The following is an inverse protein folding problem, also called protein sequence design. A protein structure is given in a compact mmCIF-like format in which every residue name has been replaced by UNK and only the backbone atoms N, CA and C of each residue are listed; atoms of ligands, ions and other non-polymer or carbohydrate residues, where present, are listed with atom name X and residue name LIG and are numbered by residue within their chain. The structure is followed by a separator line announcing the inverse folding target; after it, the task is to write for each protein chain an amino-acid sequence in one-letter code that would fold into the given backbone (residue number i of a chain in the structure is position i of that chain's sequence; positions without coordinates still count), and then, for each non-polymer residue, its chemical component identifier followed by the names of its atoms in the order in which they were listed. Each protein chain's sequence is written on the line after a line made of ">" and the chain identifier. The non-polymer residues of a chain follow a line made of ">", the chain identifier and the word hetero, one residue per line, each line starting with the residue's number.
data_IF_151086656574
#
_entry.id   IF_151086656574
#
_cell.length_a   1.000
_cell.length_b   1.000
_cell.length_c   1.000
_cell.angle_alpha   90.00
_cell.angle_beta   90.00
_cell.angle_gamma   90.00
#
_symmetry.space_group_name_H-M   'P 1'
#
loop_
_entity.id
_entity.type
_entity.pdbx_description
1 polymer ?
#
# COMPACT_ATOMS: atom_id res chain seq x y z
N UNK A 1 59.67 -25.26 9.98
CA UNK A 1 59.29 -23.47 10.07
C UNK A 1 58.04 -23.50 9.23
N UNK A 2 57.00 -23.40 9.89
CA UNK A 2 55.79 -22.78 9.81
C UNK A 2 55.48 -21.42 9.35
N UNK A 3 54.73 -21.05 7.73
CA UNK A 3 54.49 -19.80 7.68
C UNK A 3 53.02 -19.37 8.48
N UNK A 4 52.91 -18.40 8.93
CA UNK A 4 51.74 -18.24 9.58
C UNK A 4 50.99 -17.01 8.79
N UNK A 5 49.91 -17.54 7.89
CA UNK A 5 49.39 -16.15 7.29
C UNK A 5 48.05 -15.73 8.23
N UNK A 6 48.90 -14.50 8.65
CA UNK A 6 48.33 -13.27 9.06
C UNK A 6 46.81 -12.69 8.10
N UNK A 7 45.39 -12.87 8.60
CA UNK A 7 44.43 -12.53 7.15
C UNK A 7 44.22 -11.27 8.33
N UNK A 8 44.24 -9.98 8.01
CA UNK A 8 43.93 -8.55 8.38
C UNK A 8 41.95 -8.33 7.93
N UNK A 9 41.83 -8.21 9.57
CA UNK A 9 40.00 -8.07 9.51
C UNK A 9 40.01 -7.03 8.91
N UNK A 10 38.69 -6.62 8.14
CA UNK A 10 38.64 -4.95 8.17
C UNK A 10 37.92 -4.14 9.16
N UNK A 11 38.72 -2.98 8.85
CA UNK A 11 38.33 -2.33 9.97
C UNK A 11 36.28 -2.01 9.74
N UNK A 12 35.60 -2.21 11.09
CA UNK A 12 34.24 -2.35 11.38
C UNK A 12 34.22 -0.87 12.16
N UNK A 13 34.67 -0.05 12.31
CA UNK A 13 34.64 0.96 13.63
C UNK A 13 34.09 2.42 12.54
N UNK A 14 34.52 2.22 11.04
CA UNK A 14 33.48 3.16 10.27
C UNK A 14 31.98 3.18 10.39
N UNK A 15 31.30 1.96 10.24
CA UNK A 15 30.20 1.72 10.36
C UNK A 15 29.60 2.09 11.39
N UNK A 16 30.06 1.85 13.01
CA UNK A 16 29.45 2.25 13.92
C UNK A 16 29.16 3.60 14.09
N UNK A 17 30.40 4.50 13.39
CA UNK A 17 30.10 5.76 13.40
C UNK A 17 28.78 6.28 12.58
N UNK A 18 28.49 6.00 11.62
CA UNK A 18 27.68 5.69 10.62
C UNK A 18 25.69 5.26 11.08
N UNK A 19 26.33 4.66 11.88
CA UNK A 19 25.01 3.99 12.36
C UNK A 19 24.27 5.56 13.88
N UNK A 20 25.56 5.86 14.64
CA UNK A 20 25.17 6.94 15.72
C UNK A 20 24.69 8.24 14.86
N UNK A 21 25.42 8.50 13.83
CA UNK A 21 25.15 9.60 13.21
C UNK A 21 23.54 9.57 12.97
N UNK A 22 23.23 8.30 11.68
CA UNK A 22 21.90 7.90 11.36
C UNK A 22 21.28 8.81 13.01
N UNK A 23 21.08 7.84 13.99
CA UNK A 23 20.33 8.10 15.07
C UNK A 23 19.81 9.25 15.63
N UNK A 24 21.39 10.07 15.36
CA UNK A 24 21.37 11.42 16.12
C UNK A 24 20.52 12.50 15.75
N UNK A 25 20.70 11.96 14.02
CA UNK A 25 19.87 12.82 12.99
C UNK A 25 18.21 12.45 13.26
N UNK A 26 17.79 11.59 13.34
CA UNK A 26 16.34 11.04 13.60
C UNK A 26 16.05 11.68 15.19
N UNK A 27 16.67 11.26 16.05
CA UNK A 27 16.58 11.76 17.42
C UNK A 27 16.31 13.30 17.41
N UNK A 28 17.30 14.00 16.28
CA UNK A 28 16.87 15.42 16.22
C UNK A 28 15.81 16.17 15.91
N UNK A 29 15.50 15.18 14.41
CA UNK A 29 13.92 15.26 14.16
C UNK A 29 12.89 15.00 14.95
N UNK A 30 12.71 14.05 15.74
CA UNK A 30 11.93 14.10 16.66
C UNK A 30 11.61 14.89 18.09
N UNK A 31 12.70 15.24 18.33
CA UNK A 31 12.69 16.29 19.72
C UNK A 31 12.31 17.89 18.62
N UNK A 32 13.19 18.34 17.66
CA UNK A 32 12.67 19.60 16.99
C UNK A 32 11.37 19.82 16.83
N UNK A 33 10.28 19.06 16.65
CA UNK A 33 8.75 18.90 16.25
C UNK A 33 7.85 18.83 17.08
N UNK A 34 8.20 18.92 18.50
CA UNK A 34 7.63 19.12 19.38
C UNK A 34 7.08 20.41 20.10
N UNK A 35 7.23 21.53 18.94
CA UNK A 35 6.45 22.67 19.32
C UNK A 35 5.08 22.60 18.97
N UNK A 36 3.99 22.64 19.65
CA UNK A 36 3.22 22.20 19.75
C UNK A 36 2.34 23.53 19.09
N UNK A 37 2.29 22.98 18.11
CA UNK A 37 0.47 24.19 17.10
C UNK A 37 -0.53 23.21 17.48
N UNK A 38 -1.76 24.25 19.21
CA UNK A 38 -2.74 23.26 18.85
C UNK A 38 -3.93 23.86 17.59
N UNK A 39 -4.49 22.61 16.93
CA UNK A 39 -5.57 22.44 16.24
C UNK A 39 -6.24 21.35 16.26
N UNK A 40 -7.67 21.06 17.26
CA UNK A 40 -8.27 20.71 17.30
C UNK A 40 -9.39 20.74 15.81
N UNK A 41 -9.15 19.50 15.37
CA UNK A 41 -9.99 19.19 14.35
C UNK A 41 -11.00 17.69 14.83
N UNK A 42 -11.28 17.97 15.18
CA UNK A 42 -12.86 17.21 16.35
C UNK A 42 -13.73 17.31 14.75
N UNK A 43 -14.15 16.71 13.92
CA UNK A 43 -15.51 16.30 13.10
C UNK A 43 -15.77 15.28 12.63
N UNK A 44 -15.79 14.28 14.08
CA UNK A 44 -17.18 13.27 13.87
C UNK A 44 -18.38 13.68 13.30
N UNK A 45 -19.17 14.51 12.36
CA UNK A 45 -20.42 14.90 11.98
C UNK A 45 -20.65 14.04 11.01
N UNK A 46 -22.13 13.08 11.70
CA UNK A 46 -22.77 12.24 10.40
C UNK A 46 -23.33 13.37 9.96
N UNK A 47 -23.63 13.58 8.65
CA UNK A 47 -24.37 14.34 7.85
C UNK A 47 -24.39 14.13 6.77
N UNK A 48 -25.82 12.51 6.44
CA UNK A 48 -25.71 12.11 5.31
C UNK A 48 -26.85 12.74 4.75
N UNK A 49 -26.61 13.40 3.69
CA UNK A 49 -27.37 14.70 2.57
C UNK A 49 -26.62 13.92 1.19
N UNK A 50 -27.68 13.49 0.45
CA UNK A 50 -27.78 12.75 -1.24
C UNK A 50 -27.95 14.16 -1.77
N UNK A 51 -27.14 14.69 -2.47
CA UNK A 51 -27.25 16.19 -3.29
C UNK A 51 -26.97 15.61 -5.10
N UNK A 52 -28.15 15.19 -5.55
CA UNK A 52 -28.10 15.15 -6.87
C UNK A 52 -27.88 16.84 -7.82
N UNK A 53 -26.66 17.28 -8.11
CA UNK A 53 -27.01 18.79 -8.65
C UNK A 53 -25.75 18.08 -9.79
N UNK A 54 -26.95 18.08 -11.36
CA UNK A 54 -26.41 18.50 -12.55
C UNK A 54 -26.32 19.96 -13.00
N UNK A 55 -24.66 19.95 -12.58
CA UNK A 55 -23.90 21.27 -13.71
C UNK A 55 -22.62 20.69 -14.46
N UNK A 56 -21.95 21.04 -15.13
CA UNK A 56 -21.17 20.57 -16.55
C UNK A 56 -19.94 21.21 -15.94
N UNK A 57 -18.80 20.78 -15.35
CA UNK A 57 -17.59 20.26 -15.59
C UNK A 57 -16.76 19.20 -15.86
N UNK A 58 -16.22 19.27 -17.24
CA UNK A 58 -15.45 17.62 -17.04
C UNK A 58 -14.72 17.01 -16.12
N UNK A 59 -15.38 16.61 -15.08
CA UNK A 59 -14.97 15.54 -13.87
C UNK A 59 -15.15 14.21 -14.55
N UNK A 60 -13.93 13.54 -14.35
CA UNK A 60 -13.88 12.43 -14.86
C UNK A 60 -15.01 11.04 -13.60
N UNK A 61 -16.27 10.68 -14.31
CA UNK A 61 -16.53 9.86 -13.16
C UNK A 61 -16.15 8.52 -13.96
N UNK A 62 -15.86 8.08 -12.54
CA UNK A 62 -15.44 6.27 -12.32
C UNK A 62 -16.65 5.47 -12.52
N UNK A 63 -17.54 6.06 -12.32
CA UNK A 63 -18.48 4.90 -12.07
C UNK A 63 -19.86 4.58 -13.55
N UNK A 64 -19.02 4.20 -14.81
CA UNK A 64 -19.58 4.40 -16.30
C UNK A 64 -18.63 3.84 -16.80
N UNK A 65 -17.87 3.05 -16.88
CA UNK A 65 -16.78 2.43 -17.72
C UNK A 65 -17.64 1.34 -18.71
N UNK A 66 -18.59 1.92 -19.03
CA UNK A 66 -18.89 0.82 -19.89
C UNK A 66 -17.46 -0.27 -21.01
N UNK A 67 -17.51 -1.32 -21.18
CA UNK A 67 -17.12 -2.19 -22.06
C UNK A 67 -16.38 -1.66 -23.04
N UNK A 68 -14.64 -2.19 -22.60
CA UNK A 68 -13.93 -2.30 -23.96
C UNK A 68 -12.57 -1.29 -24.08
N UNK A 69 -11.68 -1.00 -23.22
CA UNK A 69 -10.09 -1.21 -22.70
C UNK A 69 -10.08 -1.24 -21.75
N UNK A 70 -10.19 -2.46 -21.11
CA UNK A 70 -9.97 -2.43 -19.57
C UNK A 70 -8.57 -2.66 -18.75
N UNK A 71 -7.31 -3.00 -19.17
CA UNK A 71 -6.10 -3.39 -18.35
C UNK A 71 -5.97 -2.17 -18.43
N UNK A 72 -5.13 -1.34 -19.01
CA UNK A 72 -4.59 -0.39 -18.95
C UNK A 72 -5.05 0.98 -17.76
N UNK A 73 -6.31 0.89 -18.14
CA UNK A 73 -7.52 2.04 -16.92
C UNK A 73 -7.06 1.60 -15.73
N UNK A 74 -7.25 0.33 -14.96
CA UNK A 74 -6.93 0.48 -13.44
C UNK A 74 -5.66 0.18 -12.80
N UNK A 75 -4.48 0.05 -13.68
CA UNK A 75 -3.17 0.38 -13.50
C UNK A 75 -2.91 1.93 -13.56
N UNK A 76 -3.40 2.49 -14.21
CA UNK A 76 -3.16 4.17 -14.32
C UNK A 76 -4.19 4.56 -12.97
N UNK A 77 -5.24 4.36 -13.14
CA UNK A 77 -6.22 5.15 -11.98
C UNK A 77 -5.51 4.44 -10.17
N UNK A 78 -5.19 3.23 -10.64
CA UNK A 78 -4.00 2.68 -9.05
C UNK A 78 -2.56 4.10 -9.07
N UNK A 79 -1.80 4.00 -10.22
CA UNK A 79 -0.87 4.88 -10.40
C UNK A 79 -1.09 6.22 -9.87
N UNK A 80 -2.12 7.01 -10.39
CA UNK A 80 -2.53 8.20 -9.98
C UNK A 80 -2.91 8.14 -8.97
N UNK A 81 -3.84 7.12 -8.28
CA UNK A 81 -4.61 7.25 -6.46
C UNK A 81 -3.57 7.25 -5.59
N UNK A 82 -1.67 7.14 -6.12
CA UNK A 82 -0.74 7.41 -4.76
C UNK A 82 0.48 8.28 -5.31
N UNK A 83 -0.43 9.04 -5.95
CA UNK A 83 0.75 9.80 -6.55
C UNK A 83 0.70 11.12 -5.87
N UNK A 84 0.32 11.57 -4.62
CA UNK A 84 0.32 12.43 -3.52
C UNK A 84 0.80 11.62 -2.20
N UNK A 85 2.28 11.26 -1.76
CA UNK A 85 2.60 10.67 -0.82
C UNK A 85 1.63 11.16 0.53
N UNK A 86 2.06 12.41 0.73
CA UNK A 86 1.72 13.10 1.78
C UNK A 86 0.30 13.01 2.42
N UNK A 87 -0.79 12.58 1.09
CA UNK A 87 -2.05 12.68 1.75
C UNK A 87 -2.33 11.01 1.95
N UNK A 88 -1.45 9.84 1.95
CA UNK A 88 -1.59 8.77 2.11
C UNK A 88 -1.17 8.44 3.72
N UNK A 89 -2.59 7.99 4.27
CA UNK A 89 -2.86 7.25 5.70
C UNK A 89 -3.29 8.74 6.57
N UNK A 90 -2.94 10.16 5.56
CA UNK A 90 -3.40 10.88 6.33
C UNK A 90 -5.14 11.58 6.24
N UNK A 91 -5.34 10.93 4.92
CA UNK A 91 -6.56 11.04 4.75
C UNK A 91 -7.13 9.72 4.02
N UNK A 92 -7.83 9.48 4.95
CA UNK A 92 -8.75 7.72 4.94
C UNK A 92 -9.70 7.91 3.74
N UNK A 93 -10.32 8.62 3.10
CA UNK A 93 -10.93 8.86 1.59
C UNK A 93 -9.98 8.57 0.64
N UNK A 94 -8.66 9.49 0.95
CA UNK A 94 -7.55 9.02 0.06
C UNK A 94 -6.95 7.33 -0.33
N UNK A 95 -6.77 7.72 1.15
CA UNK A 95 -5.89 5.85 1.22
C UNK A 95 -6.31 4.80 0.70
N UNK A 96 -8.31 4.67 1.49
CA UNK A 96 -9.50 3.88 0.82
C UNK A 96 -9.37 3.69 -0.38
N UNK A 97 -9.32 4.82 -1.58
CA UNK A 97 -9.05 4.59 -3.15
C UNK A 97 -7.84 4.22 -3.58
N UNK A 98 -6.79 4.78 -2.85
CA UNK A 98 -5.84 3.87 -3.31
C UNK A 98 -5.54 2.34 -3.24
N UNK A 99 -5.72 2.00 -1.84
CA UNK A 99 -6.77 0.40 -2.03
C UNK A 99 -7.23 -0.27 -2.84
N UNK A 100 -8.32 0.27 -2.94
CA UNK A 100 -9.54 0.12 -4.15
C UNK A 100 -9.24 0.01 -5.24
N UNK A 101 -8.35 1.13 -6.01
CA UNK A 101 -7.93 1.10 -6.99
C UNK A 101 -6.85 0.03 -7.63
N UNK A 102 -5.93 -0.45 -6.11
CA UNK A 102 -5.25 -1.38 -6.57
C UNK A 102 -5.78 -2.72 -6.36
N UNK A 103 -6.55 -2.74 -5.74
CA UNK A 103 -7.21 -4.30 -5.36
C UNK A 103 -7.84 -4.16 -7.32
N UNK A 104 -8.22 -3.55 -7.58
CA UNK A 104 -8.54 -3.66 -9.11
C UNK A 104 -7.90 -4.08 -10.16
N UNK A 105 -6.67 -3.32 -9.56
CA UNK A 105 -5.74 -3.54 -10.95
C UNK A 105 -5.10 -5.12 -10.65
N UNK A 106 -4.97 -4.88 -9.62
CA UNK A 106 -4.69 -7.04 -9.00
C UNK A 106 -5.72 -8.10 -9.29
N UNK A 107 -6.80 -7.41 -9.12
CA UNK A 107 -7.97 -8.60 -9.93
C UNK A 107 -7.77 -8.59 -11.44
N UNK A 108 -7.87 -7.39 -12.04
CA UNK A 108 -7.83 -7.70 -13.06
C UNK A 108 -6.43 -8.17 -13.78
N UNK A 109 -5.53 -8.32 -13.30
CA UNK A 109 -3.89 -9.01 -13.40
C UNK A 109 -4.09 -10.45 -13.03
N UNK A 110 -4.89 -10.58 -12.12
CA UNK A 110 -4.89 -12.70 -11.62
C UNK A 110 -5.91 -12.79 -13.31
N UNK A 111 -7.02 -11.96 -13.08
CA UNK A 111 -8.03 -12.62 -14.55
C UNK A 111 -7.53 -12.34 -15.95
N UNK A 112 -6.46 -11.57 -16.40
CA UNK A 112 -5.58 -11.48 -17.41
C UNK A 112 -4.76 -12.94 -17.17
N UNK A 113 -4.01 -13.21 -16.10
CA UNK A 113 -3.73 -14.12 -16.39
C UNK A 113 -4.13 -15.72 -15.87
N UNK A 114 -5.37 -15.70 -15.51
CA UNK A 114 -6.32 -17.05 -15.65
C UNK A 114 -6.25 -17.76 -14.35
N UNK A 115 -6.08 -16.42 -13.32
CA UNK A 115 -5.26 -17.09 -12.04
C UNK A 115 -6.65 -18.30 -11.42
N UNK A 116 -6.71 -18.96 -10.92
CA UNK A 116 -7.64 -19.84 -10.11
C UNK A 116 -8.04 -19.28 -9.32
N UNK A 117 -9.42 -19.15 -9.10
CA UNK A 117 -10.53 -18.52 -8.19
C UNK A 117 -10.19 -19.35 -6.63
N UNK A 118 -9.66 -18.50 -5.92
CA UNK A 118 -9.00 -18.12 -4.25
C UNK A 118 -9.64 -17.67 -3.46
N UNK A 119 -10.23 -17.80 -1.92
CA UNK A 119 -10.86 -17.14 -1.14
C UNK A 119 -9.90 -15.87 -1.56
N UNK A 120 -8.33 -15.91 -1.65
CA UNK A 120 -8.33 -14.26 -1.79
C UNK A 120 -8.48 -13.36 -2.71
N UNK A 121 -8.51 -14.09 -4.05
CA UNK A 121 -9.40 -13.59 -5.26
C UNK A 121 -10.57 -12.93 -5.12
N UNK A 122 -11.25 -13.99 -4.45
CA UNK A 122 -12.61 -13.48 -4.03
C UNK A 122 -12.73 -12.21 -3.24
N UNK A 123 -12.02 -12.71 -2.18
CA UNK A 123 -12.18 -11.21 -1.29
C UNK A 123 -11.94 -10.06 -1.59
N UNK A 124 -10.70 -10.02 -2.88
CA UNK A 124 -10.60 -8.87 -3.70
C UNK A 124 -10.95 -8.01 -4.62
N UNK A 125 -12.27 -9.15 -5.01
CA UNK A 125 -13.29 -8.82 -6.06
C UNK A 125 -14.28 -8.16 -5.05
N UNK A 126 -14.57 -8.46 -3.88
CA UNK A 126 -15.60 -7.87 -3.04
C UNK A 126 -14.90 -6.59 -2.03
N UNK A 127 -13.81 -6.20 -1.87
CA UNK A 127 -12.76 -5.15 -1.37
C UNK A 127 -13.01 -4.38 -2.70
N UNK A 128 -12.82 -4.49 -4.30
CA UNK A 128 -12.60 -3.97 -5.14
C UNK A 128 -14.07 -2.88 -5.78
N UNK A 129 -15.09 -3.38 -4.92
CA UNK A 129 -16.44 -3.30 -5.17
C UNK A 129 -17.28 -1.83 -4.05
N UNK A 130 -16.20 -2.58 -2.64
CA UNK A 130 -16.57 -1.80 -1.96
C UNK A 130 -15.41 -0.75 -1.42
N UNK A 131 -15.75 0.88 -1.49
CA UNK A 131 -14.78 1.46 -0.77
C UNK A 131 -14.67 2.07 0.51
N UNK A 132 -15.84 1.83 1.10
CA UNK A 132 -16.37 1.43 2.33
C UNK A 132 -16.22 0.80 3.47
N UNK A 133 -15.82 -0.45 2.55
CA UNK A 133 -15.41 -1.45 3.56
C UNK A 133 -14.13 -1.89 4.37
N UNK A 134 -12.87 -1.05 3.98
CA UNK A 134 -11.70 -0.46 4.61
C UNK A 134 -11.96 0.10 5.81
N UNK A 135 -12.14 -0.45 6.88
CA UNK A 135 -12.18 0.21 8.29
C UNK A 135 -10.45 0.71 8.66
N UNK A 136 -10.46 1.97 9.24
CA UNK A 136 -9.28 2.88 9.79
C UNK A 136 -8.83 2.99 10.86
N UNK A 137 -9.86 1.96 11.66
CA UNK A 137 -9.75 2.09 12.85
C UNK A 137 -9.82 0.46 13.62
N UNK A 138 -9.52 0.12 15.04
CA UNK A 138 -8.51 -1.07 15.53
C UNK A 138 -10.35 -1.93 15.65
N UNK A 139 -11.59 -1.87 15.96
CA UNK A 139 -12.46 -2.03 16.15
C UNK A 139 -12.58 -3.96 15.76
N UNK A 140 -12.00 -4.45 16.27
CA UNK A 140 -11.77 -5.89 16.17
C UNK A 140 -13.54 -6.63 16.33
N UNK A 141 -13.95 -6.63 14.83
CA UNK A 141 -15.66 -6.90 14.48
C UNK A 141 -15.44 -8.04 13.49
N UNK A 142 -15.30 -9.36 13.69
CA UNK A 142 -15.23 -10.24 13.20
C UNK A 142 -16.04 -9.66 11.47
N UNK A 143 -15.51 -9.63 10.44
CA UNK A 143 -15.19 -9.34 9.27
C UNK A 143 -14.91 -8.30 8.74
N UNK A 144 -14.49 -7.20 9.57
CA UNK A 144 -13.74 -6.03 9.18
C UNK A 144 -12.85 -5.89 8.29
N UNK A 145 -12.85 -5.36 7.01
CA UNK A 145 -11.58 -5.73 6.22
C UNK A 145 -10.93 -4.14 6.57
N UNK A 146 -9.65 -4.90 7.06
CA UNK A 146 -8.49 -3.70 7.45
C UNK A 146 -7.25 -3.54 6.42
N UNK A 147 -6.71 -2.38 6.44
CA UNK A 147 -5.62 -2.29 5.30
C UNK A 147 -4.34 -3.48 5.56
N UNK A 148 -4.55 -4.26 6.66
CA UNK A 148 -3.47 -5.36 7.11
C UNK A 148 -3.82 -6.48 6.18
N UNK A 149 -5.07 -6.72 6.06
CA UNK A 149 -5.95 -8.34 5.71
C UNK A 149 -6.29 -7.71 3.76
N UNK A 150 -6.60 -6.59 3.79
CA UNK A 150 -6.40 -5.88 2.19
C UNK A 150 -4.85 -6.16 1.58
N UNK A 151 -4.01 -5.65 2.50
CA UNK A 151 -2.43 -6.01 1.91
C UNK A 151 -1.95 -7.49 1.44
N UNK A 152 -2.22 -8.13 3.08
CA UNK A 152 -2.26 -9.92 3.02
C UNK A 152 -2.95 -10.13 1.51
N UNK A 153 -4.19 -10.20 1.45
CA UNK A 153 -4.41 -10.68 0.17
C UNK A 153 -4.26 -9.82 -1.35
N UNK A 154 -4.13 -8.84 -1.08
CA UNK A 154 -3.19 -8.52 -2.14
C UNK A 154 -1.80 -9.30 -2.74
N UNK A 155 -1.02 -9.32 -1.79
CA UNK A 155 0.47 -10.08 -1.78
C UNK A 155 -0.11 -11.79 -2.19
N UNK A 156 -0.92 -12.65 -1.81
CA UNK A 156 -1.50 -13.83 -2.11
C UNK A 156 -1.85 -13.75 -3.12
N UNK A 157 -2.68 -12.85 -3.86
CA UNK A 157 -3.11 -13.15 -5.49
C UNK A 157 -1.72 -12.47 -6.43
N UNK A 158 -0.88 -11.67 -5.70
CA UNK A 158 0.47 -11.28 -6.62
C UNK A 158 1.31 -12.25 -6.91
N UNK A 159 1.54 -13.14 -5.52
CA UNK A 159 2.28 -14.23 -5.69
C UNK A 159 1.77 -15.47 -6.11
N UNK A 160 0.42 -15.65 -6.53
CA UNK A 160 -0.35 -16.72 -7.12
C UNK A 160 0.25 -16.13 -8.83
N UNK A 161 0.00 -15.12 -9.61
CA UNK A 161 0.41 -14.10 -10.52
C UNK A 161 1.60 -14.18 -10.81
N UNK A 162 2.30 -14.11 -9.86
CA UNK A 162 3.76 -14.71 -10.16
C UNK A 162 4.26 -16.01 -10.32
N UNK A 163 3.87 -16.76 -9.71
CA UNK A 163 4.41 -17.87 -9.68
C UNK A 163 3.62 -19.07 -11.58
N UNK A 164 3.09 -18.67 -11.69
CA UNK A 164 2.29 -18.61 -13.01
C UNK A 164 2.65 -18.32 -13.65
N UNK A 165 2.74 -16.67 -13.78
CA UNK A 165 3.00 -16.38 -15.09
C UNK A 165 4.38 -15.33 -15.20
N UNK A 166 4.83 -14.91 -13.99
CA UNK A 166 6.14 -13.93 -13.81
C UNK A 166 7.06 -14.84 -13.16
N UNK A 167 7.76 -16.07 -13.49
CA UNK A 167 8.66 -16.83 -12.47
C UNK A 167 9.99 -15.67 -11.65
N UNK A 168 10.14 -14.34 -12.69
CA UNK A 168 11.26 -14.27 -12.32
C UNK A 168 11.15 -12.87 -11.65
N UNK A 169 10.11 -12.46 -11.16
CA UNK A 169 9.50 -11.08 -10.25
C UNK A 169 9.88 -11.94 -8.82
N UNK A 170 10.64 -13.21 -8.38
CA UNK A 170 10.05 -14.18 -7.34
C UNK A 170 10.61 -12.92 -6.22
N UNK A 171 11.70 -12.33 -6.10
CA UNK A 171 12.70 -11.29 -5.31
C UNK A 171 11.35 -10.45 -4.81
N UNK A 172 10.78 -9.67 -5.69
CA UNK A 172 9.82 -8.68 -5.81
C UNK A 172 8.88 -8.76 -4.82
N UNK A 173 8.17 -10.14 -5.76
CA UNK A 173 7.14 -10.17 -4.59
C UNK A 173 7.27 -10.81 -3.12
N UNK A 174 8.38 -11.20 -3.04
CA UNK A 174 8.97 -11.59 -1.52
C UNK A 174 9.33 -10.45 -0.93
N UNK A 175 10.24 -9.42 -1.62
CA UNK A 175 10.28 -7.97 -0.79
C UNK A 175 8.60 -6.94 -0.49
N UNK A 176 7.71 -7.38 -1.09
CA UNK A 176 6.49 -6.88 -0.87
C UNK A 176 5.97 -7.64 0.29
N UNK A 177 5.62 -8.69 0.38
CA UNK A 177 5.79 -9.64 1.34
C UNK A 177 6.02 -8.55 2.63
N UNK A 178 7.08 -8.86 2.50
CA UNK A 178 8.24 -8.37 3.79
C UNK A 178 7.66 -6.87 4.08
N UNK A 179 7.78 -6.05 3.19
CA UNK A 179 6.59 -4.69 3.37
C UNK A 179 5.15 -4.68 3.66
N UNK A 180 4.30 -5.69 3.13
CA UNK A 180 3.13 -6.01 3.81
C UNK A 180 3.43 -6.52 5.43
N UNK A 181 3.74 -7.33 5.66
CA UNK A 181 3.71 -8.04 7.10
C UNK A 181 4.55 -6.73 8.12
N UNK A 182 5.12 -5.40 7.71
CA UNK A 182 4.91 -4.28 8.51
C UNK A 182 3.75 -3.31 8.70
N UNK A 183 2.49 -3.73 8.12
CA UNK A 183 1.34 -3.28 8.17
C UNK A 183 1.13 -3.89 9.91
N UNK A 184 0.67 -2.98 10.79
CA UNK A 184 -0.26 -3.49 11.81
C UNK A 184 -1.68 -2.91 11.45
N UNK A 185 -2.87 -4.13 11.51
CA UNK A 185 -3.83 -3.65 11.79
C UNK A 185 -4.56 -3.26 12.87
N UNK A 186 -3.87 -3.56 13.93
CA UNK A 186 -4.02 -2.76 15.52
C UNK A 186 -3.67 -1.28 15.45
N UNK A 187 -2.85 -1.05 14.16
CA UNK A 187 -2.35 0.62 14.25
C UNK A 187 -3.34 1.44 13.66
N UNK A 188 -3.91 2.79 14.42
CA UNK A 188 -4.28 3.57 13.79
C UNK A 188 -3.54 3.92 12.26
N UNK A 189 -4.29 4.15 11.08
CA UNK A 189 -3.67 4.46 9.75
C UNK A 189 -2.45 5.71 9.80
N UNK A 190 -3.07 6.82 10.24
CA UNK A 190 -2.12 7.56 10.49
C UNK A 190 -0.71 7.67 11.21
N UNK A 191 -0.24 6.95 11.89
CA UNK A 191 0.44 6.56 12.62
C UNK A 191 1.33 5.27 12.30
N UNK A 192 1.56 4.88 10.46
CA UNK A 192 1.97 3.63 10.35
C UNK A 192 1.78 4.48 8.64
N UNK A 193 2.09 5.63 8.38
CA UNK A 193 2.21 6.11 6.89
C UNK A 193 2.89 5.63 6.36
N UNK A 194 4.61 5.44 6.59
CA UNK A 194 6.10 4.92 6.35
C UNK A 194 5.40 3.56 5.15
N UNK A 195 4.77 2.25 6.37
CA UNK A 195 4.68 1.35 6.03
C UNK A 195 3.84 0.93 4.96
N UNK A 196 2.60 1.92 5.06
CA UNK A 196 1.40 2.08 3.90
C UNK A 196 1.37 2.27 2.73
N UNK A 197 2.49 3.47 2.96
CA UNK A 197 2.41 4.32 1.49
C UNK A 197 4.01 3.42 0.84
N UNK A 198 5.02 2.79 1.54
CA UNK A 198 5.75 1.94 1.32
C UNK A 198 5.23 0.82 0.28
N UNK A 199 3.81 -0.41 0.95
CA UNK A 199 3.64 -1.06 0.32
C UNK A 199 2.69 -0.87 -0.95
N UNK A 200 2.15 0.41 -0.82
CA UNK A 200 1.00 0.78 -2.30
C UNK A 200 2.24 0.87 -3.30
N UNK A 201 3.58 1.67 -3.37
CA UNK A 201 4.37 2.19 -4.07
C UNK A 201 4.93 0.55 -4.17
N UNK A 202 5.21 -0.15 -3.92
CA UNK A 202 5.84 -1.57 -3.86
C UNK A 202 5.22 -2.63 -4.79
N UNK A 203 3.71 -2.76 -4.64
CA UNK A 203 2.43 -2.57 -5.24
C UNK A 203 2.48 -2.45 -6.65
N UNK A 204 2.58 -0.85 -6.84
CA UNK A 204 3.17 -0.38 -8.03
C UNK A 204 3.85 -0.65 -8.85
N UNK A 205 5.35 -0.81 -8.77
CA UNK A 205 6.28 -1.79 -8.95
C UNK A 205 6.29 -2.69 -9.18
N UNK A 206 5.97 -3.70 -8.70
CA UNK A 206 5.64 -5.20 -8.70
C UNK A 206 4.53 -5.32 -10.25
N UNK A 207 3.34 -4.34 -10.27
CA UNK A 207 2.08 -4.47 -11.40
C UNK A 207 2.81 -3.79 -12.80
N UNK A 208 3.66 -2.29 -12.21
CA UNK A 208 4.40 -2.61 -13.65
C UNK A 208 5.72 -3.20 -14.22
N UNK A 209 5.78 -4.11 -13.78
CA UNK A 209 6.69 -5.19 -13.92
C UNK A 209 5.86 -6.55 -14.35
N UNK A 210 4.70 -6.21 -14.57
CA UNK A 210 4.07 -7.43 -15.20
C UNK A 210 3.46 -7.18 -16.11
N UNK A 211 3.06 -5.37 -16.14
CA UNK A 211 2.95 -4.99 -17.57
C UNK A 211 3.78 -5.03 -18.65
N UNK A 212 4.77 -5.42 -18.30
CA UNK A 212 6.17 -5.10 -19.40
C UNK A 212 6.80 -6.60 -19.84
#
# INVERSE_FOLDING_TARGET
>A
MAEIKIEKKKPVWPWVILILVVLGIIAYFVYANDEDVNDDYDDDIINEQVMDTTNTQSTYDPYNAGSSSSSYNQFMAYDQSIADSTRVAVDSSYTKKAFSNLTKAVVQKADENNIEDSEALSDLRDFSSLITSISTTTKDTKGFKNFKTASDKVVKVMEDIQKKSYPSLQTQVADLKTTAAKIDGSVMMNKQQNSLYAFLRQSRDVLQMMNN
#
